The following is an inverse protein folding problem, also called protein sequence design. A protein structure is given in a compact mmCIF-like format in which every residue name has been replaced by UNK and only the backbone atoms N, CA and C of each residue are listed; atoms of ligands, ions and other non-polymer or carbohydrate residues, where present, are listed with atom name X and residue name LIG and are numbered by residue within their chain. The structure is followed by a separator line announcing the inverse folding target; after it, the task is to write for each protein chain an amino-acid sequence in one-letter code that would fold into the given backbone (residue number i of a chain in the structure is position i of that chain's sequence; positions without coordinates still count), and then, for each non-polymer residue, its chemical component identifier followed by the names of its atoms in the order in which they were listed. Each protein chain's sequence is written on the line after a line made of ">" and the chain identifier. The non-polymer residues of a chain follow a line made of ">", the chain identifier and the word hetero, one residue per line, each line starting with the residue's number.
data_IF_599494264341
#
_entry.id   IF_599494264341
#
_cell.length_a   1.000
_cell.length_b   1.000
_cell.length_c   1.000
_cell.angle_alpha   90.00
_cell.angle_beta   90.00
_cell.angle_gamma   90.00
#
_symmetry.space_group_name_H-M   'P 1'
#
loop_
_entity.id
_entity.type
_entity.pdbx_description
1 polymer ?
#
# COMPACT_ATOMS: atom_id res chain seq x y z
N UNK A 1 -14.31 -20.26 -3.81
CA UNK A 1 -12.52 -19.93 -3.66
C UNK A 1 -12.79 -18.84 -2.24
N UNK A 2 -12.06 -19.58 -1.65
CA UNK A 2 -11.43 -18.97 -0.32
C UNK A 2 -9.85 -18.36 -1.15
N UNK A 3 -9.93 -17.00 -1.18
CA UNK A 3 -9.29 -16.13 -1.96
C UNK A 3 -7.72 -15.93 -1.01
N UNK A 4 -7.14 -17.48 -0.20
CA UNK A 4 -5.82 -17.53 0.32
C UNK A 4 -4.97 -17.05 -0.33
N UNK A 5 -4.46 -15.56 -0.31
CA UNK A 5 -3.41 -14.92 -0.51
C UNK A 5 -1.72 -15.57 0.03
N UNK A 6 -1.13 -16.37 -1.01
CA UNK A 6 -0.06 -16.61 -0.70
C UNK A 6 1.00 -15.71 0.73
N UNK A 7 1.81 -16.41 1.55
CA UNK A 7 2.76 -15.30 2.12
C UNK A 7 3.22 -14.51 1.35
N UNK A 8 4.03 -15.26 0.36
CA UNK A 8 4.33 -14.56 -0.91
C UNK A 8 3.91 -12.85 -0.92
N UNK A 9 2.91 -13.73 -1.61
CA UNK A 9 1.72 -12.53 -1.76
C UNK A 9 1.50 -11.20 -0.86
N UNK A 10 1.34 -11.56 0.52
CA UNK A 10 1.39 -10.80 1.71
C UNK A 10 2.60 -9.86 1.45
N UNK A 11 3.59 -10.33 1.54
CA UNK A 11 4.93 -10.10 1.79
C UNK A 11 4.97 -8.78 0.66
N UNK A 12 4.75 -9.09 -0.82
CA UNK A 12 5.03 -8.57 -1.84
C UNK A 12 4.15 -7.08 -1.45
N UNK A 13 2.69 -7.06 -1.10
CA UNK A 13 2.11 -5.99 -0.92
C UNK A 13 2.45 -5.40 0.16
N UNK A 14 2.77 -5.39 1.09
CA UNK A 14 3.61 -4.99 2.23
C UNK A 14 4.95 -4.11 1.79
N UNK A 15 5.32 -4.40 0.85
CA UNK A 15 6.53 -3.83 0.64
C UNK A 15 5.97 -2.69 -0.26
N UNK A 16 4.87 -3.25 -1.14
CA UNK A 16 4.38 -2.24 -1.90
C UNK A 16 4.14 -0.97 -1.77
N UNK A 17 3.04 -1.65 -0.14
CA UNK A 17 2.48 -0.46 0.77
C UNK A 17 3.47 0.56 1.36
N UNK A 18 4.85 0.11 1.94
CA UNK A 18 5.95 0.87 2.45
C UNK A 18 5.90 1.75 1.30
N UNK A 19 6.84 1.33 0.30
CA UNK A 19 7.25 1.92 -0.78
C UNK A 19 6.16 3.40 -1.41
N UNK A 20 4.92 2.74 -1.27
CA UNK A 20 3.77 4.26 -1.88
C UNK A 20 3.56 5.17 -0.62
N UNK A 21 4.02 4.89 0.79
CA UNK A 21 3.74 5.69 1.84
C UNK A 21 4.73 6.63 1.58
N UNK A 22 6.48 5.90 1.47
CA UNK A 22 7.54 6.63 1.43
C UNK A 22 7.48 7.96 0.32
N UNK A 23 7.12 7.02 -1.19
CA UNK A 23 6.39 8.15 -2.09
C UNK A 23 5.78 9.68 -1.38
N UNK A 24 4.85 9.50 -0.14
CA UNK A 24 3.92 10.60 -0.45
C UNK A 24 4.97 11.00 1.03
N UNK A 25 6.08 10.73 1.41
CA UNK A 25 6.35 11.21 2.64
C UNK A 25 5.87 11.18 3.87
N UNK A 26 4.81 9.69 4.12
CA UNK A 26 4.00 9.35 5.20
C UNK A 26 4.80 8.15 5.69
N UNK A 27 5.09 8.66 7.33
CA UNK A 27 6.11 7.90 7.72
C UNK A 27 5.14 6.33 8.58
N UNK A 28 4.80 5.91 7.39
CA UNK A 28 4.27 4.31 7.82
C UNK A 28 4.68 3.25 8.65
N UNK A 29 4.59 2.90 9.59
CA UNK A 29 5.43 2.62 10.70
C UNK A 29 4.57 0.61 10.36
N UNK A 30 5.67 -0.80 11.00
CA UNK A 30 5.39 -1.62 10.99
C UNK A 30 4.80 -1.99 12.47
N UNK A 31 3.54 -1.99 12.18
CA UNK A 31 2.40 -1.98 13.44
C UNK A 31 1.45 -1.01 13.61
N UNK A 32 1.56 -0.64 15.10
CA UNK A 32 0.42 0.68 15.11
C UNK A 32 0.62 2.18 14.17
N UNK A 33 -0.38 2.83 13.51
CA UNK A 33 -0.52 3.75 13.08
C UNK A 33 -1.65 4.94 13.42
N UNK A 34 -2.31 4.84 14.72
CA UNK A 34 -3.22 5.50 15.21
C UNK A 34 -2.64 6.65 14.97
N UNK A 35 -1.59 7.68 15.51
CA UNK A 35 -0.90 8.66 14.97
C UNK A 35 -1.23 9.03 13.84
N UNK A 36 -1.75 8.71 12.59
CA UNK A 36 -1.74 9.38 11.70
C UNK A 36 -2.63 9.28 10.91
N UNK A 37 -2.98 10.61 10.69
CA UNK A 37 -4.52 10.96 10.09
C UNK A 37 -5.14 9.91 8.94
N UNK A 38 -6.47 10.35 8.99
CA UNK A 38 -7.09 9.55 8.32
C UNK A 38 -7.06 10.05 6.19
N UNK A 39 -6.28 11.20 6.33
CA UNK A 39 -5.99 11.60 4.97
C UNK A 39 -4.58 11.10 4.96
N UNK A 40 -3.78 10.70 5.88
CA UNK A 40 -2.12 10.33 5.09
C UNK A 40 -2.18 8.87 4.90
N UNK A 41 -3.51 8.05 6.06
CA UNK A 41 -3.67 6.54 5.83
C UNK A 41 -4.37 6.30 4.49
N UNK A 42 -5.33 7.29 4.68
CA UNK A 42 -6.37 7.45 3.02
C UNK A 42 -5.16 7.51 1.68
N UNK A 43 -4.17 8.49 1.52
CA UNK A 43 -3.21 9.00 0.52
C UNK A 43 -2.71 7.66 0.21
N UNK A 44 -2.10 6.58 1.27
CA UNK A 44 -1.16 5.47 0.99
C UNK A 44 -1.87 4.59 0.03
N UNK A 45 -2.94 4.47 0.66
CA UNK A 45 -3.88 3.57 0.00
C UNK A 45 -4.26 4.14 -1.78
N UNK A 46 -4.79 5.23 -1.78
CA UNK A 46 -5.13 6.04 -3.15
C UNK A 46 -3.58 5.86 -3.67
N UNK A 47 -2.81 5.99 -3.56
CA UNK A 47 -1.69 5.63 -4.47
C UNK A 47 -1.17 4.80 -4.82
N UNK A 48 -1.08 3.65 -3.46
CA UNK A 48 -1.07 1.66 -4.25
C UNK A 48 -2.03 1.68 -5.44
N UNK A 49 -3.61 2.24 -4.95
CA UNK A 49 -4.70 1.83 -6.26
C UNK A 49 -3.99 2.29 -7.84
N UNK A 50 -3.11 3.99 -7.85
CA UNK A 50 -2.99 4.35 -9.04
C UNK A 50 -1.59 3.59 -9.63
N UNK A 51 -0.96 3.29 -8.93
CA UNK A 51 0.37 2.74 -9.39
C UNK A 51 -0.26 1.55 -9.93
N UNK A 52 -1.05 0.43 -9.38
CA UNK A 52 -1.68 -0.40 -10.06
C UNK A 52 -2.41 -0.63 -11.30
N UNK A 53 -3.39 1.13 -11.16
CA UNK A 53 -3.74 1.34 -12.46
C UNK A 53 -2.82 1.69 -13.81
N UNK A 54 -1.67 2.35 -13.04
CA UNK A 54 -0.83 2.79 -14.02
C UNK A 54 -0.27 1.55 -14.56
N UNK A 55 0.35 0.69 -14.02
CA UNK A 55 0.84 -0.59 -14.52
C UNK A 55 -0.16 -1.47 -15.19
N UNK A 56 -1.65 -1.42 -15.04
CA UNK A 56 -1.96 -2.08 -15.79
C UNK A 56 -2.00 -1.49 -17.21
N UNK A 57 -2.43 0.17 -17.34
CA UNK A 57 -2.27 0.96 -18.59
C UNK A 57 -1.34 0.60 -19.50
N UNK A 58 -0.13 0.19 -19.07
CA UNK A 58 1.26 0.27 -19.94
C UNK A 58 1.40 -1.22 -20.27
N UNK A 59 0.26 -1.89 -20.26
CA UNK A 59 0.38 -3.80 -20.09
C UNK A 59 -0.31 -3.15 -22.40
#
# INVERSE_FOLDING_TARGET
>A
MKGEMTQKGREALNRFKVESANELGVNLKEGYNGDLTAREAGSVGGQMVKKMIDAYKMQ
#
